data_IF_533465145938
#
_entry.id   IF_533465145938
#
_cell.length_a   1.000
_cell.length_b   1.000
_cell.length_c   1.000
_cell.angle_alpha   90.00
_cell.angle_beta   90.00
_cell.angle_gamma   90.00
#
_symmetry.space_group_name_H-M   'P 1'
#
loop_
_entity.id
_entity.type
_entity.pdbx_description
1 polymer ?
#
# COMPACT_ATOMS: atom_id res chain seq x y z
N UNK A 1 10.01 42.54 69.88
CA UNK A 1 9.40 41.19 69.78
C UNK A 1 9.57 40.75 68.10
N UNK A 2 10.49 40.53 67.76
CA UNK A 2 10.84 39.35 67.59
C UNK A 2 10.60 38.38 65.55
N UNK A 3 11.18 38.46 64.75
CA UNK A 3 10.61 38.69 63.44
C UNK A 3 10.18 36.95 63.40
N UNK A 4 9.93 36.61 62.68
CA UNK A 4 9.60 34.92 62.01
C UNK A 4 8.99 34.96 60.72
N UNK A 5 9.96 34.49 60.14
CA UNK A 5 10.18 34.24 58.26
C UNK A 5 9.01 33.08 58.28
N UNK A 6 7.99 33.05 57.68
CA UNK A 6 7.33 31.88 56.51
C UNK A 6 7.09 31.85 55.98
N UNK A 7 7.69 30.86 54.58
CA UNK A 7 7.82 30.33 53.48
C UNK A 7 6.61 30.13 52.83
N UNK A 8 6.20 30.63 51.72
CA UNK A 8 5.02 29.96 50.99
C UNK A 8 5.34 28.91 50.34
N UNK A 9 4.61 27.84 50.53
CA UNK A 9 4.84 26.35 49.85
C UNK A 9 3.43 26.36 48.82
N UNK A 10 3.50 26.69 47.39
CA UNK A 10 2.66 26.33 46.19
C UNK A 10 3.31 24.69 46.16
N UNK A 11 2.20 23.50 46.56
CA UNK A 11 2.23 22.67 46.12
C UNK A 11 1.26 22.78 44.76
N UNK A 12 2.65 22.68 43.58
CA UNK A 12 2.57 22.58 42.35
C UNK A 12 2.47 20.81 41.69
N UNK A 13 1.16 20.22 41.85
CA UNK A 13 1.52 18.97 41.53
C UNK A 13 1.88 18.50 40.05
N UNK A 14 2.91 18.15 39.47
CA UNK A 14 2.79 17.72 37.82
C UNK A 14 2.58 16.45 38.21
N UNK A 15 1.66 16.03 37.13
CA UNK A 15 0.83 14.83 36.88
C UNK A 15 2.14 14.40 36.00
N UNK A 16 2.93 13.58 36.17
CA UNK A 16 4.15 12.95 35.41
C UNK A 16 3.17 11.42 35.13
N UNK A 17 2.19 11.44 34.20
CA UNK A 17 1.68 10.77 33.45
C UNK A 17 2.66 10.04 32.19
N UNK A 18 3.97 10.01 32.43
CA UNK A 18 5.10 9.04 31.82
C UNK A 18 4.84 7.88 31.11
N UNK A 19 3.65 7.51 30.39
CA UNK A 19 3.19 6.78 29.09
C UNK A 19 4.57 6.46 28.72
N UNK A 20 5.75 5.92 28.91
CA UNK A 20 7.24 5.28 28.25
C UNK A 20 5.84 4.39 27.33
N UNK A 21 5.60 4.31 26.34
CA UNK A 21 5.74 3.10 24.91
C UNK A 21 6.72 3.01 24.93
N UNK A 22 7.45 2.71 25.70
CA UNK A 22 8.65 1.72 25.53
C UNK A 22 7.99 0.61 24.79
N UNK A 23 7.98 0.14 23.49
CA UNK A 23 7.95 -0.30 22.09
C UNK A 23 8.85 -1.38 22.81
N UNK A 24 8.86 -2.34 23.56
CA UNK A 24 9.48 -3.61 23.94
C UNK A 24 9.42 -4.45 22.92
N UNK A 25 10.44 -4.50 21.96
CA UNK A 25 10.58 -5.14 21.20
C UNK A 25 10.01 -6.67 22.39
N UNK A 26 8.52 -7.20 20.87
CA UNK A 26 7.94 -8.52 21.83
C UNK A 26 9.16 -9.66 21.23
N UNK A 27 10.07 -10.19 22.38
CA UNK A 27 10.37 -11.55 22.49
C UNK A 27 9.76 -11.98 21.80
N UNK A 28 10.57 -13.25 21.01
CA UNK A 28 9.96 -14.14 20.52
C UNK A 28 9.51 -15.07 21.51
N UNK A 29 8.58 -14.81 22.52
CA UNK A 29 7.41 -15.24 23.18
C UNK A 29 7.38 -16.56 22.20
N UNK A 30 7.54 -17.70 22.39
CA UNK A 30 6.37 -18.59 21.55
C UNK A 30 5.14 -18.25 21.67
N UNK A 31 4.50 -17.41 20.88
CA UNK A 31 3.14 -17.88 20.30
C UNK A 31 2.88 -19.05 20.54
N UNK A 32 2.69 -19.98 21.86
CA UNK A 32 2.16 -21.07 21.95
C UNK A 32 0.78 -21.49 21.78
N UNK A 33 0.38 -21.25 20.36
CA UNK A 33 -1.07 -21.84 19.86
C UNK A 33 -1.52 -22.52 20.58
N UNK A 34 -2.35 -21.76 21.22
CA UNK A 34 -4.02 -22.04 22.15
C UNK A 34 -4.05 -23.23 21.98
N UNK A 35 -3.83 -24.60 22.74
CA UNK A 35 -4.38 -25.66 22.99
C UNK A 35 -5.58 -25.74 22.37
N UNK A 36 -6.04 -26.49 21.48
CA UNK A 36 -7.40 -26.57 20.97
C UNK A 36 -8.17 -25.33 19.60
N UNK A 37 -6.83 -24.69 18.91
CA UNK A 37 -7.16 -23.78 17.54
C UNK A 37 -7.41 -25.10 16.80
N UNK A 38 -8.80 -24.91 15.74
CA UNK A 38 -9.10 -25.13 14.83
C UNK A 38 -8.45 -24.87 13.24
N UNK A 39 -7.94 -25.80 12.79
CA UNK A 39 -7.08 -26.31 11.79
C UNK A 39 -7.59 -27.01 10.81
N UNK A 40 -8.09 -26.62 9.67
CA UNK A 40 -9.20 -27.12 8.86
C UNK A 40 -8.14 -28.19 8.57
N UNK A 41 -8.53 -29.83 8.29
CA UNK A 41 -8.37 -30.96 8.33
C UNK A 41 -7.11 -31.29 6.51
N UNK A 42 -7.44 -30.35 5.67
CA UNK A 42 -7.01 -30.27 4.53
C UNK A 42 -5.58 -29.88 4.91
N UNK A 43 -4.99 -29.25 5.86
CA UNK A 43 -4.05 -28.25 5.89
C UNK A 43 -3.21 -28.95 6.94
N UNK A 44 -1.71 -29.17 6.74
CA UNK A 44 -0.66 -29.48 7.80
C UNK A 44 0.25 -28.37 8.19
N UNK A 45 0.48 -27.69 9.59
CA UNK A 45 1.39 -27.03 9.88
C UNK A 45 3.07 -27.59 9.65
N UNK A 46 3.91 -26.83 9.10
CA UNK A 46 5.33 -26.74 8.47
C UNK A 46 5.95 -26.12 9.86
N UNK A 47 6.78 -26.24 11.02
CA UNK A 47 7.44 -26.30 12.32
C UNK A 47 8.83 -25.38 11.73
N UNK A 48 8.71 -24.02 12.21
CA UNK A 48 9.41 -23.25 11.91
C UNK A 48 10.98 -23.46 13.50
N UNK A 49 10.52 -24.02 13.88
CA UNK A 49 11.52 -23.89 14.85
C UNK A 49 12.87 -24.51 15.01
N UNK A 50 13.08 -24.77 13.96
CA UNK A 50 14.37 -25.53 13.81
C UNK A 50 15.33 -24.58 12.61
N UNK A 51 14.24 -23.32 12.17
CA UNK A 51 15.04 -22.29 11.06
C UNK A 51 14.71 -20.54 11.94
N UNK A 52 15.59 -20.24 12.11
CA UNK A 52 15.94 -18.94 12.15
C UNK A 52 14.92 -18.05 11.43
N UNK A 53 14.34 -17.70 12.74
CA UNK A 53 13.73 -16.14 11.81
C UNK A 53 14.38 -14.72 12.48
N UNK A 54 15.25 -14.50 13.02
CA UNK A 54 16.21 -13.76 12.79
C UNK A 54 16.76 -13.27 11.83
N UNK A 55 16.26 -12.18 11.19
CA UNK A 55 17.02 -11.45 9.49
C UNK A 55 18.75 -11.15 10.44
N UNK A 56 19.26 -10.73 11.57
CA UNK A 56 20.83 -10.42 12.12
C UNK A 56 20.82 -12.10 11.59
N UNK A 57 20.69 -12.97 11.77
CA UNK A 57 21.49 -14.19 11.70
C UNK A 57 21.95 -14.47 10.24
N UNK A 58 21.22 -13.81 9.16
CA UNK A 58 21.58 -14.02 7.43
C UNK A 58 21.80 -12.67 6.81
N UNK A 59 21.81 -11.32 8.13
CA UNK A 59 22.83 -10.35 7.57
C UNK A 59 23.38 -10.24 9.01
N UNK A 60 24.67 -10.38 10.04
CA UNK A 60 24.45 -10.24 10.95
C UNK A 60 25.26 -8.50 10.95
N UNK A 61 24.90 -8.30 12.06
CA UNK A 61 25.67 -6.42 11.98
C UNK A 61 27.05 -6.45 12.38
N UNK A 62 27.31 -7.11 12.95
CA UNK A 62 28.98 -7.22 13.34
C UNK A 62 30.10 -7.48 11.67
N UNK A 63 29.67 -8.06 10.71
CA UNK A 63 30.44 -8.11 9.58
C UNK A 63 30.43 -6.83 8.81
N UNK A 64 31.64 -7.08 7.98
CA UNK A 64 33.01 -6.22 7.93
C UNK A 64 31.85 -5.61 6.66
N UNK A 65 31.26 -6.00 6.04
CA UNK A 65 30.38 -5.47 4.50
C UNK A 65 28.69 -4.88 4.98
N UNK A 66 28.64 -5.01 6.48
CA UNK A 66 27.33 -4.66 7.02
C UNK A 66 26.63 -2.90 6.29
N UNK A 67 27.79 -1.96 6.50
CA UNK A 67 27.38 -0.79 5.71
C UNK A 67 27.72 -0.54 3.86
N UNK A 68 28.47 -1.51 3.22
CA UNK A 68 28.78 -1.48 2.07
C UNK A 68 27.95 -1.69 1.61
N UNK A 69 27.48 -0.49 0.41
CA UNK A 69 26.62 -1.28 -0.97
C UNK A 69 26.83 -2.92 -1.07
N UNK A 70 25.90 -2.95 -1.69
CA UNK A 70 25.94 -4.10 -2.38
C UNK A 70 25.89 -3.94 -4.41
N UNK A 71 25.17 -2.44 -4.40
CA UNK A 71 25.45 -1.89 -5.75
C UNK A 71 26.17 -0.77 -6.04
N UNK A 72 26.59 -0.33 -6.74
CA UNK A 72 27.32 1.05 -7.04
C UNK A 72 26.04 2.07 -7.38
N UNK A 73 26.88 3.24 -7.18
CA UNK A 73 25.41 3.90 -7.05
C UNK A 73 25.11 4.75 -8.05
N UNK A 74 25.57 4.31 -9.33
CA UNK A 74 25.28 4.82 -10.73
C UNK A 74 24.19 3.79 -10.97
N UNK A 75 24.50 2.59 -10.83
CA UNK A 75 23.29 1.46 -10.80
C UNK A 75 22.10 2.02 -10.00
N UNK A 76 22.01 2.48 -8.92
CA UNK A 76 21.34 2.14 -7.82
C UNK A 76 20.54 3.73 -8.41
N UNK A 77 21.23 4.69 -8.96
CA UNK A 77 20.28 6.17 -9.57
C UNK A 77 19.94 5.47 -10.47
N UNK A 78 20.35 4.70 -11.55
CA UNK A 78 19.54 4.02 -13.09
C UNK A 78 18.00 3.62 -12.02
N UNK A 79 18.32 2.91 -11.62
CA UNK A 79 16.57 2.22 -11.19
C UNK A 79 16.22 2.88 -10.50
N UNK A 80 16.59 4.03 -9.49
CA UNK A 80 16.01 4.97 -9.23
C UNK A 80 15.32 5.82 -10.22
N UNK A 81 15.83 6.62 -10.89
CA UNK A 81 15.20 7.20 -12.22
C UNK A 81 14.71 6.33 -13.07
N UNK A 82 14.58 5.06 -13.21
CA UNK A 82 13.10 4.20 -13.92
C UNK A 82 12.02 4.51 -13.23
N UNK A 83 12.22 4.11 -11.82
CA UNK A 83 11.24 3.86 -10.74
C UNK A 83 10.47 5.29 -11.15
N UNK A 84 11.24 6.55 -10.91
CA UNK A 84 10.26 7.72 -10.72
C UNK A 84 9.51 7.80 -12.33
N UNK A 85 10.43 7.48 -13.38
CA UNK A 85 9.72 7.61 -15.01
C UNK A 85 8.72 6.85 -14.89
N UNK A 86 8.37 5.66 -14.16
CA UNK A 86 7.43 4.81 -14.32
C UNK A 86 6.14 5.26 -13.38
N UNK A 87 6.31 5.77 -12.34
CA UNK A 87 5.22 6.30 -11.61
C UNK A 87 4.89 7.64 -12.04
N UNK A 88 5.59 9.03 -12.50
CA UNK A 88 5.67 10.45 -12.38
C UNK A 88 5.99 10.80 -13.79
N UNK A 89 6.77 10.13 -14.83
CA UNK A 89 7.23 10.44 -15.91
C UNK A 89 6.27 10.89 -16.66
N UNK A 90 6.51 12.44 -17.80
CA UNK A 90 5.61 13.10 -18.49
C UNK A 90 6.06 13.02 -20.06
N UNK A 91 7.09 12.09 -20.22
CA UNK A 91 7.74 12.34 -21.57
C UNK A 91 7.31 10.80 -22.37
N UNK A 92 7.48 11.07 -23.79
CA UNK A 92 7.18 10.11 -24.78
C UNK A 92 7.26 8.43 -24.21
N UNK A 93 7.99 8.35 -23.32
CA UNK A 93 8.88 6.59 -23.43
C UNK A 93 8.28 6.25 -21.96
N UNK A 94 7.66 7.20 -21.35
CA UNK A 94 7.10 7.32 -19.74
C UNK A 94 5.61 6.98 -19.54
N UNK A 95 5.83 5.31 -18.65
CA UNK A 95 4.80 4.47 -18.50
C UNK A 95 4.06 4.98 -17.33
N UNK A 96 3.86 6.38 -16.91
CA UNK A 96 2.82 7.14 -15.98
C UNK A 96 1.67 6.95 -16.09
N UNK A 97 0.91 6.80 -15.24
CA UNK A 97 -0.51 6.77 -15.60
C UNK A 97 -0.88 8.08 -15.75
N UNK A 98 -0.39 9.27 -15.57
CA UNK A 98 -0.96 10.43 -15.58
C UNK A 98 -0.09 11.13 -17.12
N UNK A 99 0.63 10.63 -17.85
CA UNK A 99 1.15 10.71 -19.23
C UNK A 99 0.24 10.28 -19.87
N UNK A 100 0.06 11.32 -20.67
CA UNK A 100 -1.11 10.92 -22.36
C UNK A 100 -0.34 10.15 -23.06
N UNK A 101 0.68 10.51 -23.44
CA UNK A 101 0.92 9.85 -24.48
C UNK A 101 1.15 7.88 -24.16
N UNK A 102 1.13 7.98 -23.29
CA UNK A 102 1.38 6.41 -22.87
C UNK A 102 -0.22 5.69 -22.46
N UNK A 103 -0.83 6.92 -21.88
CA UNK A 103 -2.48 6.48 -21.70
C UNK A 103 -3.36 6.50 -23.67
N UNK A 104 -2.90 7.02 -24.02
CA UNK A 104 -3.63 7.00 -25.73
C UNK A 104 -3.13 5.57 -26.59
N UNK A 105 -1.58 5.23 -25.99
CA UNK A 105 -1.30 4.27 -26.83
C UNK A 105 -2.05 3.07 -26.19
N UNK A 106 -2.40 3.35 -24.69
CA UNK A 106 -3.00 2.13 -23.84
C UNK A 106 -4.28 1.59 -24.24
N UNK A 107 -5.14 2.66 -24.39
CA UNK A 107 -6.23 3.36 -24.78
C UNK A 107 -6.57 2.79 -26.60
N UNK A 108 -5.46 2.68 -27.50
CA UNK A 108 -5.68 2.23 -29.00
C UNK A 108 -5.49 0.78 -28.64
N UNK A 109 -4.67 0.19 -28.08
CA UNK A 109 -4.59 -1.48 -27.71
C UNK A 109 -5.78 -2.61 -26.83
N UNK A 110 -6.83 -2.34 -26.92
CA UNK A 110 -7.63 -2.64 -26.62
C UNK A 110 -8.33 -2.62 -24.92
N UNK A 111 -7.73 -1.06 -24.36
CA UNK A 111 -7.91 -1.12 -22.96
C UNK A 111 -8.93 -2.43 -22.02
N UNK A 112 -10.20 -2.48 -22.65
CA UNK A 112 -11.23 -3.21 -22.17
C UNK A 112 -10.70 -4.90 -21.88
N UNK A 113 -9.71 -5.28 -22.61
CA UNK A 113 -9.48 -6.45 -23.03
C UNK A 113 -9.53 -7.39 -21.11
N UNK A 114 -8.69 -6.88 -20.54
CA UNK A 114 -8.38 -7.80 -19.28
C UNK A 114 -9.50 -7.59 -18.51
N UNK A 115 -10.35 -6.62 -18.35
CA UNK A 115 -11.71 -6.54 -18.19
C UNK A 115 -12.57 -7.60 -18.43
N UNK A 116 -13.26 -7.27 -19.22
CA UNK A 116 -13.68 -8.31 -20.52
C UNK A 116 -13.55 -9.62 -20.13
N UNK A 117 -12.12 -10.51 -20.07
CA UNK A 117 -11.60 -11.73 -19.77
C UNK A 117 -11.57 -12.03 -18.13
N UNK A 118 -12.06 -10.85 -17.60
CA UNK A 118 -12.10 -11.44 -15.75
C UNK A 118 -13.94 -11.40 -15.87
N UNK A 119 -14.83 -10.78 -16.69
CA UNK A 119 -16.00 -10.99 -16.86
C UNK A 119 -16.25 -12.35 -17.06
N UNK A 120 -15.63 -12.65 -18.27
CA UNK A 120 -15.61 -13.97 -18.88
C UNK A 120 -15.47 -15.13 -17.86
N UNK A 121 -14.71 -15.05 -17.20
CA UNK A 121 -13.72 -16.17 -16.38
C UNK A 121 -14.97 -16.62 -15.42
N UNK A 122 -14.85 -14.92 -14.58
CA UNK A 122 -15.77 -14.68 -13.47
C UNK A 122 -16.98 -14.91 -13.32
N UNK A 123 -17.73 -14.61 -13.98
CA UNK A 123 -19.19 -14.54 -14.08
C UNK A 123 -20.38 -15.28 -15.22
N UNK A 124 -19.47 -16.31 -15.87
CA UNK A 124 -20.14 -16.73 -17.30
C UNK A 124 -20.81 -18.21 -16.26
N UNK A 125 -21.84 -18.68 -17.17
CA UNK A 125 -23.09 -19.35 -16.45
C UNK A 125 -22.33 -20.47 -16.22
N UNK A 126 -21.59 -21.71 -16.82
CA UNK A 126 -20.94 -22.66 -15.91
C UNK A 126 -19.86 -22.35 -15.43
N UNK A 127 -19.17 -21.01 -14.66
CA UNK A 127 -18.30 -21.23 -13.91
C UNK A 127 -19.29 -21.22 -12.22
N UNK A 128 -18.52 -21.67 -11.56
CA UNK A 128 -18.78 -22.33 -9.99
C UNK A 128 -17.74 -21.50 -9.17
N UNK A 129 -18.14 -20.73 -8.26
CA UNK A 129 -17.24 -20.34 -7.11
C UNK A 129 -17.84 -20.11 -5.85
N UNK A 130 -17.39 -20.14 -4.72
CA UNK A 130 -17.88 -20.09 -3.66
C UNK A 130 -17.35 -18.83 -2.95
N UNK A 131 -18.54 -17.57 -2.18
CA UNK A 131 -18.48 -16.64 -1.72
C UNK A 131 -17.87 -16.51 -0.27
N UNK A 132 -18.46 -15.36 0.65
CA UNK A 132 -17.64 -15.58 2.17
C UNK A 132 -18.37 -16.56 2.62
N UNK A 133 -19.42 -16.53 2.72
CA UNK A 133 -20.40 -17.56 3.25
C UNK A 133 -20.23 -19.37 2.99
N UNK A 134 -19.30 -19.64 2.23
CA UNK A 134 -18.80 -21.26 1.87
C UNK A 134 -19.91 -21.63 1.07
N UNK A 135 -21.11 -20.73 -0.29
CA UNK A 135 -21.92 -21.05 -0.55
C UNK A 135 -21.74 -21.03 -2.19
N UNK A 136 -22.07 -21.40 -2.68
CA UNK A 136 -21.95 -21.24 -4.29
C UNK A 136 -22.68 -19.92 -4.85
N UNK A 137 -22.22 -19.00 -5.48
CA UNK A 137 -22.59 -17.76 -6.32
C UNK A 137 -24.14 -17.95 -6.80
N UNK A 138 -24.85 -17.19 -7.29
CA UNK A 138 -25.97 -17.87 -7.66
C UNK A 138 -26.14 -16.73 -9.14
N UNK A 139 -26.92 -17.37 -9.78
CA UNK A 139 -26.83 -16.65 -11.19
C UNK A 139 -27.27 -14.91 -11.08
N UNK A 140 -28.31 -14.53 -10.46
CA UNK A 140 -28.60 -13.51 -9.93
C UNK A 140 -27.54 -12.75 -9.46
N UNK A 141 -26.67 -12.93 -8.74
CA UNK A 141 -25.60 -12.49 -7.78
C UNK A 141 -24.36 -12.32 -9.41
N UNK A 142 -24.48 -12.69 -10.04
CA UNK A 142 -23.25 -12.64 -11.11
C UNK A 142 -24.26 -11.67 -12.12
N UNK A 143 -25.28 -11.73 -12.38
CA UNK A 143 -26.16 -10.93 -13.31
C UNK A 143 -25.77 -9.20 -12.82
N UNK A 144 -26.00 -9.11 -11.27
CA UNK A 144 -25.92 -7.78 -10.67
C UNK A 144 -24.43 -7.33 -10.89
N UNK A 145 -23.56 -8.52 -10.04
CA UNK A 145 -21.82 -7.81 -10.69
C UNK A 145 -21.79 -7.24 -12.31
N UNK A 146 -22.07 -8.61 -13.15
CA UNK A 146 -21.71 -8.28 -14.52
C UNK A 146 -22.87 -6.56 -15.17
N UNK A 147 -23.60 -6.34 -14.17
CA UNK A 147 -24.70 -4.92 -14.53
C UNK A 147 -23.73 -4.23 -14.21
N UNK A 148 -23.03 -4.05 -13.42
CA UNK A 148 -22.46 -2.92 -12.45
C UNK A 148 -21.02 -2.54 -13.04
N UNK A 149 -20.30 -3.93 -13.85
CA UNK A 149 -19.10 -4.37 -14.32
C UNK A 149 -18.81 -3.78 -15.66
N UNK A 150 -19.85 -4.00 -16.48
CA UNK A 150 -20.01 -4.15 -17.84
C UNK A 150 -20.32 -2.08 -18.90
N UNK A 151 -19.44 -1.32 -18.39
CA UNK A 151 -19.56 -0.16 -18.85
C UNK A 151 -18.90 0.53 -20.12
N UNK A 152 -18.70 1.46 -20.72
CA UNK A 152 -17.95 1.94 -21.68
C UNK A 152 -16.47 2.37 -21.21
N UNK A 153 -15.50 1.87 -22.11
CA UNK A 153 -13.97 2.51 -22.25
C UNK A 153 -13.91 3.41 -23.28
N UNK A 154 -13.89 4.70 -22.96
CA UNK A 154 -13.69 5.45 -24.17
C UNK A 154 -12.10 5.30 -24.95
N UNK A 155 -12.05 5.15 -25.91
CA UNK A 155 -10.82 5.00 -26.94
C UNK A 155 -10.10 6.32 -27.27
N UNK A 156 -10.58 7.46 -26.18
CA UNK A 156 -9.74 8.38 -26.25
C UNK A 156 -9.41 9.36 -25.08
N UNK A 157 -7.96 9.76 -24.87
CA UNK A 157 -7.83 10.19 -23.42
C UNK A 157 -8.42 11.35 -23.18
N UNK A 158 -8.60 11.23 -22.10
CA UNK A 158 -9.42 12.65 -21.15
C UNK A 158 -8.67 13.15 -20.21
N UNK A 159 -7.74 13.90 -19.82
CA UNK A 159 -6.72 14.99 -19.00
C UNK A 159 -7.62 14.73 -17.44
N UNK A 160 -9.05 14.96 -17.20
CA UNK A 160 -9.86 14.85 -16.40
C UNK A 160 -9.79 13.69 -15.53
N UNK A 161 -9.24 12.61 -16.25
CA UNK A 161 -9.87 11.27 -15.84
C UNK A 161 -8.36 10.75 -14.73
N UNK A 162 -7.74 11.14 -14.64
CA UNK A 162 -6.34 11.44 -14.24
C UNK A 162 -6.83 11.47 -12.23
N UNK A 163 -5.97 10.98 -11.79
CA UNK A 163 -6.49 10.96 -9.77
C UNK A 163 -4.99 10.36 -9.19
N UNK A 164 -5.30 10.29 -8.02
CA UNK A 164 -4.18 9.75 -7.25
C UNK A 164 -4.69 9.20 -5.77
N UNK A 165 -4.43 8.21 -5.31
CA UNK A 165 -4.58 7.37 -4.86
C UNK A 165 -4.43 8.17 -3.02
N UNK A 166 -5.55 8.18 -1.97
CA UNK A 166 -5.59 8.95 -0.70
C UNK A 166 -5.29 7.97 0.34
N UNK A 167 -5.45 6.93 0.17
CA UNK A 167 -5.28 5.64 1.28
C UNK A 167 -4.69 4.12 0.16
N UNK A 168 -4.48 3.51 1.27
CA UNK A 168 -4.52 1.70 0.82
C UNK A 168 -6.18 1.30 0.07
N UNK A 169 -5.82 0.68 -0.88
CA UNK A 169 -7.29 0.34 -1.59
C UNK A 169 -6.66 -0.88 -2.17
N UNK A 170 -7.45 -2.05 -2.33
CA UNK A 170 -7.43 -3.24 -2.68
C UNK A 170 -8.01 -2.90 -3.93
N UNK A 171 -7.22 -4.19 -5.31
CA UNK A 171 -7.43 -3.71 -6.63
C UNK A 171 -7.89 -4.93 -6.73
N UNK A 172 -9.19 -5.07 -7.39
CA UNK A 172 -10.23 -6.04 -7.88
C UNK A 172 -10.50 -6.25 -9.16
N UNK A 173 -10.71 -7.82 -9.73
CA UNK A 173 -10.62 -8.08 -10.70
C UNK A 173 -12.19 -7.65 -11.36
N UNK A 174 -13.00 -7.40 -10.33
CA UNK A 174 -14.39 -7.15 -10.57
C UNK A 174 -15.20 -5.69 -9.54
N UNK A 175 -15.62 -5.14 -9.54
CA UNK A 175 -16.13 -4.28 -9.07
C UNK A 175 -17.17 -4.40 -7.80
N UNK A 176 -16.62 -5.55 -6.85
CA UNK A 176 -17.30 -6.11 -5.49
C UNK A 176 -16.43 -6.27 -4.33
N UNK A 177 -17.00 -5.59 -3.07
CA UNK A 177 -15.89 -6.37 -1.91
C UNK A 177 -16.46 -8.23 -1.18
N UNK A 178 -17.08 -8.54 -1.92
CA UNK A 178 -17.21 -9.53 -2.12
C UNK A 178 -16.06 -10.84 -2.56
N UNK A 179 -15.68 -11.77 -1.75
CA UNK A 179 -14.44 -12.40 -2.21
C UNK A 179 -15.12 -13.96 -3.32
N UNK A 180 -14.11 -14.09 -3.96
CA UNK A 180 -15.05 -15.84 -5.31
C UNK A 180 -13.32 -16.28 -4.75
N UNK A 181 -14.11 -17.43 -3.99
CA UNK A 181 -13.12 -18.67 -3.95
C UNK A 181 -13.36 -19.81 -4.70
N UNK A 182 -12.58 -20.90 -5.42
CA UNK A 182 -12.30 -22.09 -5.44
C UNK A 182 -13.41 -22.87 -4.89
N UNK A 183 -13.26 -24.33 -4.65
CA UNK A 183 -13.83 -25.01 -3.83
C UNK A 183 -13.34 -24.89 -2.30
N UNK A 184 -13.99 -24.77 -1.25
CA UNK A 184 -13.33 -24.64 0.19
C UNK A 184 -12.68 -25.80 0.35
N UNK A 185 -13.14 -27.25 0.12
CA UNK A 185 -12.61 -27.97 0.73
C UNK A 185 -11.37 -28.78 0.13
N UNK A 186 -10.66 -27.98 -0.64
CA UNK A 186 -9.64 -28.44 -1.66
C UNK A 186 -8.22 -27.19 -0.69
N UNK A 187 -7.45 -28.00 -0.18
CA UNK A 187 -5.90 -27.24 0.19
C UNK A 187 -5.28 -26.25 -0.58
N UNK A 188 -5.22 -24.99 -0.19
CA UNK A 188 -5.09 -23.81 -1.15
C UNK A 188 -6.04 -22.57 -1.54
N UNK A 189 -7.86 -23.50 -1.35
CA UNK A 189 -8.71 -22.83 -1.93
C UNK A 189 -9.20 -22.31 -0.40
N UNK A 190 -10.53 -21.74 -1.05
CA UNK A 190 -11.24 -20.78 -0.11
C UNK A 190 -10.25 -19.37 0.90
N UNK A 191 -10.86 -18.87 1.60
CA UNK A 191 -10.65 -18.01 2.60
C UNK A 191 -8.47 -18.16 2.50
N UNK A 192 -7.93 -17.58 2.76
CA UNK A 192 -8.02 -16.36 2.18
C UNK A 192 -7.33 -16.09 1.18
N UNK A 193 -7.57 -17.14 -0.04
CA UNK A 193 -6.83 -17.13 -1.66
C UNK A 193 -8.69 -16.44 -2.23
N UNK A 194 -8.94 -15.63 -2.28
CA UNK A 194 -9.74 -14.77 -2.92
C UNK A 194 -9.31 -14.78 -4.12
N UNK A 195 -10.01 -14.87 -5.39
CA UNK A 195 -9.23 -14.63 -6.75
C UNK A 195 -9.91 -13.46 -7.91
N UNK A 196 -10.71 -12.75 -7.14
CA UNK A 196 -10.66 -11.28 -7.55
C UNK A 196 -10.05 -10.48 -6.64
N UNK A 197 -8.98 -10.84 -5.72
CA UNK A 197 -7.65 -10.02 -5.19
C UNK A 197 -6.62 -10.08 -6.05
N UNK A 198 -6.45 -9.04 -6.66
CA UNK A 198 -4.83 -8.65 -7.58
C UNK A 198 -4.33 -8.31 -6.94
N UNK A 199 -4.49 -6.82 -6.44
CA UNK A 199 -3.18 -6.60 -6.17
C UNK A 199 -3.59 -5.65 -4.81
N UNK A 200 -2.94 -4.70 -4.54
CA UNK A 200 -3.52 -2.98 -3.38
C UNK A 200 -2.12 -1.91 -4.24
N UNK A 201 -3.03 -1.13 -3.85
CA UNK A 201 -2.24 0.31 -4.34
C UNK A 201 -2.24 1.36 -2.79
N UNK A 202 -1.11 1.83 -2.83
CA UNK A 202 -0.36 2.47 -1.63
C UNK A 202 -1.19 3.91 -2.49
N UNK A 203 -1.08 5.02 -0.84
CA UNK A 203 -1.00 6.64 -0.87
C UNK A 203 -0.28 7.18 -1.63
N UNK A 204 -0.41 8.35 -2.41
CA UNK A 204 0.45 8.31 -3.58
C UNK A 204 0.89 8.03 -4.78
N UNK A 205 0.03 6.66 -5.17
CA UNK A 205 0.02 6.27 -6.51
C UNK A 205 -0.44 6.76 -7.43
N UNK A 206 0.00 7.76 -8.36
CA UNK A 206 -1.03 7.60 -9.62
C UNK A 206 -1.69 7.26 -10.43
N UNK A 207 -2.95 7.71 -10.64
CA UNK A 207 -3.69 6.59 -11.18
C UNK A 207 -4.96 7.04 -12.69
N UNK A 208 -4.95 6.33 -13.24
CA UNK A 208 -6.14 7.20 -14.89
C UNK A 208 -7.15 6.18 -14.99
N UNK A 209 -8.59 6.59 -14.64
CA UNK A 209 -9.41 6.10 -14.66
C UNK A 209 -10.17 5.72 -16.12
N UNK A 210 -10.51 4.61 -16.38
CA UNK A 210 -10.49 4.30 -17.83
C UNK A 210 -12.07 4.34 -18.03
N UNK A 211 -13.17 3.58 -16.68
CA UNK A 211 -13.97 3.80 -16.76
C UNK A 211 -14.57 3.60 -15.38
N UNK A 212 -15.84 3.74 -15.07
CA UNK A 212 -16.66 3.34 -13.75
C UNK A 212 -17.65 2.70 -13.41
N UNK A 213 -18.15 1.90 -12.32
CA UNK A 213 -18.93 1.18 -12.52
C UNK A 213 -20.83 1.81 -12.39
N UNK A 214 -21.41 1.14 -12.86
CA UNK A 214 -22.68 1.76 -12.57
C UNK A 214 -23.86 2.67 -11.95
N UNK A 215 -22.42 1.78 -10.49
CA UNK A 215 -23.48 2.34 -8.92
C UNK A 215 -22.47 3.68 -8.92
N UNK A 216 -21.09 4.00 -9.51
CA UNK A 216 -20.15 5.19 -9.44
C UNK A 216 -19.47 4.44 -7.83
N UNK A 217 -19.47 3.34 -7.28
CA UNK A 217 -18.66 3.04 -6.10
C UNK A 217 -17.46 2.92 -6.31
N UNK A 218 -16.80 2.18 -7.76
CA UNK A 218 -15.60 1.62 -8.36
C UNK A 218 -15.26 2.65 -9.45
N UNK A 219 -13.70 2.51 -9.41
CA UNK A 219 -13.43 3.03 -10.97
C UNK A 219 -12.53 1.87 -11.48
N UNK A 220 -12.67 1.98 -12.74
CA UNK A 220 -11.50 0.67 -13.15
C UNK A 220 -10.24 1.08 -13.74
N UNK A 221 -9.43 1.38 -13.04
CA UNK A 221 -8.04 2.30 -13.19
C UNK A 221 -6.71 1.94 -13.55
N UNK A 222 -6.09 2.63 -14.41
CA UNK A 222 -4.51 2.31 -14.61
C UNK A 222 -3.70 2.60 -13.69
N UNK A 223 -2.59 1.70 -12.91
CA UNK A 223 -2.07 2.65 -11.91
C UNK A 223 -0.55 1.85 -12.69
N UNK A 224 0.75 2.25 -11.92
CA UNK A 224 1.71 1.84 -12.45
C UNK A 224 2.09 0.17 -12.10
N UNK A 225 1.46 -0.52 -11.38
CA UNK A 225 1.75 -1.82 -11.21
C UNK A 225 0.23 -2.80 -11.60
N UNK A 226 -0.76 -2.46 -11.46
CA UNK A 226 -1.37 -2.71 -12.05
C UNK A 226 -3.29 -2.17 -12.90
N UNK A 227 -3.97 -2.80 -13.22
CA UNK A 227 -4.98 -2.21 -13.89
C UNK A 227 -6.09 -3.35 -13.12
N UNK A 228 -7.24 -2.55 -12.59
CA UNK A 228 -8.18 -3.23 -11.72
C UNK A 228 -9.28 -2.40 -11.32
N UNK A 229 -10.01 -2.63 -10.40
CA UNK A 229 -11.01 -2.15 -9.94
C UNK A 229 -10.75 -1.51 -8.41
N UNK A 230 -10.94 -0.15 -8.44
CA UNK A 230 -10.71 0.07 -6.66
C UNK A 230 -11.94 1.05 -6.30
N UNK A 231 -12.14 0.95 -5.30
CA UNK A 231 -12.77 2.24 -4.43
C UNK A 231 -13.37 3.93 -4.98
N UNK A 232 -14.16 4.22 -5.15
CA UNK A 232 -13.84 5.75 -6.00
C UNK A 232 -13.38 6.71 -5.04
N UNK A 233 -13.97 6.38 -3.11
CA UNK A 233 -13.73 7.43 -2.53
C UNK A 233 -11.85 7.34 -1.82
N UNK A 234 -11.57 6.01 -2.43
CA UNK A 234 -9.98 6.31 -2.60
C UNK A 234 -8.72 6.71 -3.20
N UNK A 235 -9.53 7.60 -4.43
CA UNK A 235 -9.21 8.48 -5.59
C UNK A 235 -9.66 10.01 -4.97
N UNK A 236 -8.43 10.77 -5.34
CA UNK A 236 -8.71 11.81 -5.25
C UNK A 236 -8.26 12.43 -7.03
N UNK A 237 -9.58 13.24 -7.32
CA UNK A 237 -9.53 13.92 -9.12
C UNK A 237 -8.24 14.92 -9.03
N UNK A 238 -6.94 14.40 -9.69
CA UNK A 238 -6.33 15.85 -9.88
C UNK A 238 -6.10 16.62 -10.85
N UNK A 239 -6.04 18.10 -10.73
CA UNK A 239 -5.86 18.95 -11.91
C UNK A 239 -4.62 18.84 -12.41
N UNK A 240 -4.09 19.34 -13.83
CA UNK A 240 -2.73 19.34 -14.21
C UNK A 240 -1.77 20.55 -13.33
N UNK A 241 -2.27 21.76 -11.82
CA UNK A 241 -1.85 21.99 -11.38
C UNK A 241 -1.29 21.54 -10.47
N UNK A 242 -2.08 20.49 -9.70
CA UNK A 242 -1.65 19.18 -8.92
C UNK A 242 -0.91 18.47 -9.34
N UNK A 243 -0.50 17.93 -10.36
CA UNK A 243 0.09 17.28 -11.23
C UNK A 243 1.52 17.90 -11.36
N UNK A 244 1.42 18.80 -11.63
CA UNK A 244 3.47 19.83 -12.06
C UNK A 244 3.50 19.90 -10.49
N UNK A 245 2.68 20.26 -9.36
CA UNK A 245 3.22 20.73 -8.19
C UNK A 245 3.72 19.14 -7.43
N UNK A 246 3.41 18.11 -7.80
CA UNK A 246 3.27 16.66 -7.34
C UNK A 246 5.01 16.05 -7.84
N UNK A 247 4.59 16.19 -9.23
CA UNK A 247 5.86 15.75 -10.07
C UNK A 247 7.34 16.26 -9.45
N UNK A 248 7.09 17.77 -9.64
CA UNK A 248 8.18 18.78 -9.43
C UNK A 248 8.64 18.31 -7.80
N UNK A 249 7.66 18.61 -6.73
CA UNK A 249 8.46 17.82 -5.63
C UNK A 249 8.81 16.14 -5.57
N UNK A 250 8.19 15.30 -6.69
CA UNK A 250 8.44 13.94 -6.29
C UNK A 250 10.05 13.87 -6.90
N UNK A 251 10.46 14.51 -7.97
CA UNK A 251 11.28 14.58 -8.84
C UNK A 251 13.06 15.35 -7.84
N UNK A 252 12.40 15.86 -6.51
CA UNK A 252 13.14 16.66 -6.13
C UNK A 252 13.59 16.07 -4.79
N UNK A 253 12.82 15.83 -4.02
CA UNK A 253 12.92 14.57 -2.78
C UNK A 253 11.40 13.63 -2.88
N UNK A 254 11.72 12.39 -3.39
CA UNK A 254 11.23 11.31 -2.88
C UNK A 254 12.09 10.75 -1.40
N UNK A 255 10.71 10.17 -1.13
CA UNK A 255 10.65 9.42 0.02
C UNK A 255 10.28 8.21 0.26
N UNK A 256 10.46 6.92 1.14
CA UNK A 256 9.77 5.72 1.26
C UNK A 256 9.88 5.46 3.05
N UNK A 257 8.20 5.16 3.34
CA UNK A 257 8.14 4.30 4.90
C UNK A 257 9.15 3.14 4.25
N UNK A 258 9.79 3.15 5.83
CA UNK A 258 10.89 2.08 6.61
C UNK A 258 10.58 1.14 7.20
N UNK A 259 9.15 1.53 8.28
CA UNK A 259 8.61 0.87 9.28
C UNK A 259 6.88 0.31 8.85
N UNK A 260 6.23 -0.52 9.42
CA UNK A 260 4.81 -0.82 9.51
C UNK A 260 4.26 -1.79 10.14
N UNK A 261 3.52 -1.39 10.99
CA UNK A 261 2.17 -0.28 10.19
C UNK A 261 2.74 1.45 10.73
N UNK A 262 2.33 2.24 10.12
CA UNK A 262 3.09 3.93 10.43
C UNK A 262 1.87 4.64 10.19
N UNK A 263 1.21 5.23 11.23
CA UNK A 263 -0.15 6.09 11.37
C UNK A 263 0.03 7.14 10.86
N UNK A 264 -0.23 7.41 10.20
CA UNK A 264 -0.17 9.17 9.28
C UNK A 264 -1.34 9.89 9.48
N UNK A 265 -1.12 11.06 10.48
CA UNK A 265 -2.25 11.64 11.53
C UNK A 265 -1.86 13.25 11.50
N UNK A 266 -2.84 14.16 11.44
CA UNK A 266 -2.00 15.32 11.99
C UNK A 266 -3.43 16.26 12.32
N UNK A 267 -2.78 17.01 14.06
CA UNK A 267 -4.38 17.75 14.52
C UNK A 267 -5.11 16.96 14.47
N UNK A 268 -5.16 15.77 15.13
CA UNK A 268 -6.49 14.66 15.66
C UNK A 268 -7.10 14.01 14.37
N UNK A 269 -6.46 14.52 13.24
CA UNK A 269 -7.04 13.50 11.85
C UNK A 269 -6.20 12.44 11.35
N UNK A 270 -6.52 11.31 11.33
CA UNK A 270 -6.56 10.18 10.41
C UNK A 270 -6.32 10.16 9.08
N UNK A 271 -5.08 9.97 7.83
CA UNK A 271 -5.06 10.02 7.04
C UNK A 271 -5.10 9.07 5.98
N UNK A 272 -4.12 8.06 6.59
CA UNK A 272 -3.69 6.90 6.22
C UNK A 272 -2.68 5.81 6.75
N UNK A 273 -2.95 4.55 6.95
CA UNK A 273 -1.02 3.79 7.06
C UNK A 273 -0.48 3.75 5.88
N UNK A 274 0.97 3.82 6.25
CA UNK A 274 2.09 3.84 5.25
C UNK A 274 2.61 2.23 5.98
N UNK A 275 3.00 2.07 4.69
CA UNK A 275 3.91 1.04 4.61
C UNK A 275 5.18 0.55 3.91
N UNK A 276 5.88 -0.40 3.82
CA UNK A 276 7.30 0.07 3.24
C UNK A 276 6.67 -0.96 1.51
N UNK A 277 7.40 -0.06 0.60
CA UNK A 277 6.54 -0.07 -0.93
C UNK A 277 5.66 1.59 -0.79
N UNK A 278 5.32 2.19 0.23
CA UNK A 278 4.79 3.97 0.00
C UNK A 278 5.73 4.62 -0.12
N UNK A 279 5.76 5.31 -1.36
CA UNK A 279 6.47 6.20 -2.07
C UNK A 279 6.07 7.82 -2.04
N UNK A 280 6.31 8.50 -1.21
CA UNK A 280 5.58 10.16 -1.31
C UNK A 280 6.84 11.46 -1.27
N UNK A 281 6.79 12.05 -2.11
CA UNK A 281 6.96 13.70 -1.82
C UNK A 281 7.40 13.91 -0.52
N UNK A 282 8.57 14.75 -0.37
CA UNK A 282 8.93 15.46 1.09
C UNK A 282 9.95 17.15 0.64
N UNK A 283 9.60 17.61 1.69
CA UNK A 283 10.31 19.45 0.81
C UNK A 283 11.25 19.96 1.89
N UNK A 284 11.12 19.34 3.13
CA UNK A 284 11.85 19.54 4.43
C UNK A 284 13.09 18.47 5.23
N UNK A 285 13.83 18.67 5.78
CA UNK A 285 14.39 17.42 6.50
C UNK A 285 14.79 18.09 7.62
N UNK A 286 15.20 17.73 8.89
CA UNK A 286 15.18 18.84 10.17
C UNK A 286 15.25 17.88 11.16
N UNK A 287 16.40 17.75 12.20
CA UNK A 287 16.59 16.69 13.16
C UNK A 287 15.98 15.31 13.50
N UNK A 288 16.19 14.97 11.96
CA UNK A 288 15.39 13.33 11.69
C UNK A 288 14.16 13.53 11.29
N UNK A 289 13.42 14.24 11.26
CA UNK A 289 12.37 14.44 10.96
C UNK A 289 12.09 14.99 8.96
N UNK A 290 10.91 14.70 8.83
CA UNK A 290 10.83 14.44 7.33
C UNK A 290 8.75 15.07 7.10
N UNK A 291 9.01 15.99 6.80
CA UNK A 291 7.88 16.88 6.32
C UNK A 291 7.52 16.68 4.94
N UNK A 292 6.54 15.31 4.74
CA UNK A 292 5.75 14.73 3.79
C UNK A 292 4.32 15.35 3.26
N UNK A 293 4.27 14.70 2.24
CA UNK A 293 3.17 15.77 1.32
C UNK A 293 1.84 14.41 1.33
N UNK A 294 1.35 14.20 2.44
CA UNK A 294 -0.09 13.46 2.52
C UNK A 294 -0.65 13.81 1.34
N UNK A 295 -1.16 12.91 0.78
CA UNK A 295 -1.99 13.17 -0.38
C UNK A 295 -3.60 13.02 0.50
N UNK A 296 -4.16 13.70 0.46
CA UNK A 296 -6.10 14.32 0.67
C UNK A 296 -6.96 14.33 -0.14
N UNK A 297 -8.55 14.10 0.25
CA UNK A 297 -9.43 14.25 -0.95
C UNK A 297 -10.40 15.45 -0.28
N UNK A 298 -10.68 16.34 -0.89
CA UNK A 298 -11.64 17.56 -0.12
C UNK A 298 -12.76 17.06 -0.44
N UNK A 299 -14.28 17.53 -0.41
CA UNK A 299 -15.47 17.36 -0.21
C UNK A 299 -16.01 16.78 -1.62
N UNK A 300 -15.03 17.89 -2.42
CA UNK A 300 -15.80 17.96 -3.98
C UNK A 300 -14.76 16.73 -4.38
N UNK A 301 -14.11 15.60 -4.16
CA UNK A 301 -13.39 14.80 -4.53
C UNK A 301 -12.16 15.03 -5.19
N UNK A 302 -11.53 16.29 -4.66
CA UNK A 302 -10.39 16.92 -5.87
C UNK A 302 -9.02 16.50 -4.52
N UNK A 303 -7.78 16.68 -5.21
CA UNK A 303 -6.94 16.20 -4.60
C UNK A 303 -5.94 17.56 -4.24
N UNK A 304 -5.37 17.54 -2.75
CA UNK A 304 -4.63 18.40 -1.82
C UNK A 304 -3.55 17.67 -1.02
N UNK A 305 -2.62 18.44 -0.73
CA UNK A 305 -1.04 18.42 -0.54
C UNK A 305 -1.25 18.88 1.27
N UNK A 306 -1.96 17.82 2.45
CA UNK A 306 -1.43 18.05 3.28
C UNK A 306 -0.05 17.70 4.09
N UNK A 307 0.84 18.85 4.95
CA UNK A 307 1.79 18.34 5.35
C UNK A 307 2.25 17.92 6.49
N UNK A 308 2.58 16.18 6.53
CA UNK A 308 3.03 15.79 7.27
C UNK A 308 3.82 15.52 8.49
N UNK A 309 4.39 15.75 9.47
CA UNK A 309 5.85 15.49 10.21
C UNK A 309 6.06 13.81 10.06
N UNK A 310 6.86 13.32 9.79
CA UNK A 310 7.06 11.75 10.44
C UNK A 310 8.34 11.82 10.65
N UNK A 311 8.76 11.00 11.50
CA UNK A 311 10.08 10.81 11.85
C UNK A 311 11.37 9.95 11.13
N UNK A 312 12.39 9.66 11.16
CA UNK A 312 13.60 9.14 10.18
C UNK A 312 13.35 7.71 11.05
N UNK A 313 12.77 7.04 11.99
CA UNK A 313 12.85 5.73 12.33
C UNK A 313 10.96 4.72 11.21
N UNK A 314 10.22 5.93 11.14
CA UNK A 314 9.19 5.56 9.75
C UNK A 314 9.68 5.70 8.48
N UNK A 315 10.36 6.78 8.00
CA UNK A 315 10.48 7.54 6.64
C UNK A 315 11.62 8.03 6.39
N UNK A 316 12.08 7.45 4.85
CA UNK A 316 13.86 7.91 4.77
C UNK A 316 13.64 8.62 3.56
N UNK A 317 14.83 9.30 3.22
CA UNK A 317 15.21 9.83 1.18
C UNK A 317 15.54 8.73 0.57
N UNK A 318 14.84 8.70 -0.56
CA UNK A 318 15.18 7.95 -1.68
C UNK A 318 16.46 8.52 -2.59
N UNK A 319 17.02 7.62 -3.30
CA UNK A 319 17.32 6.28 -3.22
C UNK A 319 18.53 6.38 -1.60
N UNK A 320 17.30 5.23 -0.89
CA UNK A 320 17.81 4.54 0.52
C UNK A 320 19.36 3.87 -0.05
N UNK A 321 20.79 4.12 0.29
CA UNK A 321 21.31 3.11 -0.18
C UNK A 321 21.54 1.80 0.35
N UNK A 322 21.55 1.36 -0.64
CA UNK A 322 21.37 0.08 -0.98
C UNK A 322 22.25 -1.04 0.03
N UNK A 323 22.45 -0.91 1.15
CA UNK A 323 23.62 -1.94 2.64
C UNK A 323 22.63 -2.99 3.02
N UNK A 324 23.66 -4.18 3.29
CA UNK A 324 22.85 -4.98 4.25
C UNK A 324 22.34 -4.18 5.41
N UNK A 325 22.41 -3.28 6.23
CA UNK A 325 22.36 -2.74 7.41
C UNK A 325 20.43 -1.91 6.76
N UNK A 326 20.90 -1.27 5.38
CA UNK A 326 18.65 -0.76 5.43
C UNK A 326 18.34 -1.79 4.82
N UNK A 327 18.26 -2.86 4.53
CA UNK A 327 18.07 -4.31 3.74
C UNK A 327 17.15 -4.65 5.24
N UNK A 328 18.12 -4.72 6.16
CA UNK A 328 17.96 -5.39 7.35
C UNK A 328 17.05 -4.59 8.14
N UNK A 329 17.00 -3.50 8.03
CA UNK A 329 15.91 -2.84 8.52
C UNK A 329 14.77 -3.09 7.97
N UNK A 330 14.34 -2.83 6.68
CA UNK A 330 13.09 -3.24 6.01
C UNK A 330 12.67 -4.87 6.06
N UNK A 331 13.55 -5.84 6.11
CA UNK A 331 12.79 -6.61 5.96
C UNK A 331 13.00 -7.27 7.62
N UNK A 332 13.29 -6.48 9.03
CA UNK A 332 12.87 -6.61 10.51
C UNK A 332 11.35 -6.03 10.10
N UNK A 333 11.33 -5.25 9.72
CA UNK A 333 9.90 -4.25 9.75
C UNK A 333 8.31 -4.80 8.72
N UNK A 334 8.99 -5.76 8.26
CA UNK A 334 7.89 -6.72 7.13
C UNK A 334 8.09 -8.02 7.89
N UNK A 335 8.98 -8.66 8.48
CA UNK A 335 8.87 -9.63 9.31
C UNK A 335 7.82 -10.33 10.17
N UNK A 336 7.02 -11.33 10.03
CA UNK A 336 6.05 -12.18 10.38
C UNK A 336 4.42 -11.55 10.37
N UNK A 337 4.52 -10.54 9.50
CA UNK A 337 3.41 -10.22 8.71
C UNK A 337 2.40 -11.28 8.01
N UNK A 338 1.32 -11.45 8.22
CA UNK A 338 0.33 -12.63 7.64
C UNK A 338 0.39 -12.62 5.95
N UNK A 339 0.73 -14.04 5.80
CA UNK A 339 0.22 -14.14 4.43
C UNK A 339 -0.96 -13.24 2.96
N UNK A 340 -0.73 -12.60 2.34
CA UNK A 340 -2.09 -11.71 1.84
C UNK A 340 -1.90 -12.11 0.34
N UNK A 341 -2.59 -13.35 -0.03
CA UNK A 341 -3.05 -13.50 -1.72
C UNK A 341 -3.36 -12.10 -2.23
N UNK A 342 -3.06 -11.70 -3.36
CA UNK A 342 -2.96 -10.14 -3.99
C UNK A 342 -2.85 -9.29 -3.01
N UNK A 343 -2.14 -9.15 -1.96
CA UNK A 343 -2.95 -8.08 -0.92
C UNK A 343 -3.61 -7.97 -0.03
N UNK A 344 -4.87 -9.43 -0.17
CA UNK A 344 -5.67 -9.33 0.53
C UNK A 344 -5.36 -9.12 2.24
N UNK A 345 -6.28 -7.96 2.78
CA UNK A 345 -5.82 -7.48 4.25
C UNK A 345 -4.53 -6.45 4.07
N UNK A 346 -4.07 -6.17 3.19
CA UNK A 346 -3.36 -4.92 3.33
C UNK A 346 -1.95 -5.75 3.49
N UNK A 347 -1.89 -6.85 3.71
CA UNK A 347 -0.61 -7.80 3.91
C UNK A 347 -0.07 -8.26 2.62
N UNK A 348 1.04 -8.66 2.48
CA UNK A 348 2.13 -8.57 1.00
C UNK A 348 1.82 -10.52 0.83
N UNK A 349 1.92 -10.73 -0.33
CA UNK A 349 1.95 -11.96 -0.75
C UNK A 349 3.74 -11.90 -1.39
N UNK A 350 3.66 -13.28 -1.77
CA UNK A 350 5.52 -13.64 -2.06
C UNK A 350 6.28 -12.04 -3.32
N UNK A 351 5.31 -12.11 -3.88
CA UNK A 351 6.12 -10.76 -5.12
C UNK A 351 5.86 -9.67 -4.30
N UNK A 352 4.69 -9.41 -3.57
CA UNK A 352 4.46 -8.06 -3.25
C UNK A 352 5.36 -7.67 -2.20
N UNK A 353 6.04 -8.59 -1.35
CA UNK A 353 7.16 -8.64 -0.46
C UNK A 353 8.00 -7.64 -0.95
N UNK A 354 8.59 -8.96 -2.33
CA UNK A 354 9.86 -8.54 -2.84
C UNK A 354 10.13 -7.25 -3.39
N UNK A 355 8.27 -6.23 -4.21
CA UNK A 355 8.21 -5.11 -4.68
C UNK A 355 8.29 -3.97 -3.48
N UNK A 356 8.14 -4.44 -2.25
CA UNK A 356 7.98 -3.57 -1.06
C UNK A 356 9.19 -3.45 -0.27
N UNK A 357 9.83 -4.09 -0.26
CA UNK A 357 11.40 -4.56 -0.36
C UNK A 357 12.31 -3.82 -0.75
#
# INVERSE_FOLDING_TARGET
MTMQKKTWAVLLIPLCLTACHQTTYRSTAKDEILTGSYIDPTKTRFPLADYSQSVDKWIPPDSADYTIPVIDSATQQRYFNALKSHYFGMDSEAHSPWNGFYITALLKKNAAQARDASIKQFLSDGSAYWGENFRLYTSRWKEEVRGNTDTQIDNIYHASRRGIMVRESLVRALPTDDPLFNDPRQAGEGYPFDNLQMSSLRPGTPVYTLTKSKDQRWQYVVSPAVTGWVHSEDIASTDQKFITQWVLLAHKQLGAFINAPVSVHAAGVYYFTGRPGTILPFRHQRAGQFLIAAPVRDSNGRAFIHWVWLSGNEFTAMPWKMTPENIAVLMKAMHGAPYGWGNFNFYNDCSAEVRSL
#
